data_IF_589144324760
#
_entry.id   IF_589144324760
#
_cell.length_a   1.000
_cell.length_b   1.000
_cell.length_c   1.000
_cell.angle_alpha   90.00
_cell.angle_beta   90.00
_cell.angle_gamma   90.00
#
_symmetry.space_group_name_H-M   'P 1'
#
loop_
_entity.id
_entity.type
_entity.pdbx_description
1 polymer ?
#
# COMPACT_ATOMS: atom_id res chain seq x y z
N UNK A 1 -7.94 23.61 8.05
CA UNK A 1 -6.70 24.12 8.00
C UNK A 1 -6.57 23.40 9.22
N UNK A 2 -6.64 23.15 10.40
CA UNK A 2 -6.26 21.83 11.53
C UNK A 2 -5.92 20.90 10.58
N UNK A 3 -7.26 20.18 9.67
CA UNK A 3 -6.68 18.50 9.61
C UNK A 3 -5.56 18.46 8.40
N UNK A 4 -5.63 19.13 7.65
CA UNK A 4 -4.34 19.74 7.26
C UNK A 4 -3.41 19.40 7.57
N UNK A 5 -2.90 20.45 8.57
CA UNK A 5 -1.78 20.50 9.21
C UNK A 5 -0.99 19.01 10.07
N UNK A 6 -2.50 18.76 10.82
CA UNK A 6 -2.33 17.01 11.42
C UNK A 6 -1.58 16.22 10.83
N UNK A 7 -2.43 15.86 8.94
CA UNK A 7 -1.87 15.04 8.43
C UNK A 7 -0.03 15.15 7.60
N UNK A 8 -0.07 16.84 7.52
CA UNK A 8 1.20 16.95 7.23
C UNK A 8 2.47 16.85 8.32
N UNK A 9 1.85 16.71 9.63
CA UNK A 9 2.96 16.95 10.95
C UNK A 9 2.89 15.63 11.13
N UNK A 10 1.79 15.27 11.64
CA UNK A 10 1.89 13.91 12.51
C UNK A 10 2.00 12.92 11.70
N UNK A 11 1.44 12.69 10.22
CA UNK A 11 1.40 11.77 9.63
C UNK A 11 2.20 11.91 8.45
N UNK A 12 2.40 12.84 7.80
CA UNK A 12 3.20 12.67 6.72
C UNK A 12 4.90 12.72 6.57
N UNK A 13 5.23 13.94 7.30
CA UNK A 13 6.44 14.34 8.57
C UNK A 13 7.21 12.84 9.02
N UNK A 14 6.99 12.32 10.33
CA UNK A 14 7.06 10.91 10.74
C UNK A 14 7.67 9.86 9.50
N UNK A 15 6.79 9.62 8.45
CA UNK A 15 7.01 8.76 7.64
C UNK A 15 8.65 8.99 6.64
N UNK A 16 8.64 10.48 6.09
CA UNK A 16 9.82 11.25 5.67
C UNK A 16 10.71 11.28 6.39
N UNK A 17 10.93 11.22 7.82
CA UNK A 17 12.08 10.99 8.75
C UNK A 17 12.68 9.92 8.90
N UNK A 18 11.31 8.58 8.88
CA UNK A 18 11.86 7.50 8.97
C UNK A 18 12.86 7.13 7.35
N UNK A 19 11.82 7.45 6.11
CA UNK A 19 12.40 7.40 4.41
C UNK A 19 13.90 8.07 5.01
N UNK A 20 14.06 8.99 5.10
CA UNK A 20 15.43 10.09 5.33
C UNK A 20 16.46 9.15 6.49
N UNK A 21 16.40 8.30 7.37
CA UNK A 21 16.94 7.92 7.82
C UNK A 21 17.43 6.87 7.69
N UNK A 22 16.50 5.85 6.67
CA UNK A 22 16.96 4.61 6.37
C UNK A 22 17.66 5.13 4.52
N UNK A 23 17.85 6.38 4.16
CA UNK A 23 18.68 6.34 2.97
C UNK A 23 20.01 6.97 3.66
N UNK A 24 19.89 8.01 4.67
CA UNK A 24 21.32 8.46 5.40
C UNK A 24 22.41 7.08 5.62
N UNK A 25 21.57 5.81 6.19
CA UNK A 25 22.05 4.72 6.64
C UNK A 25 22.61 3.57 5.64
N UNK A 26 21.61 3.90 4.57
CA UNK A 26 21.82 2.85 3.31
C UNK A 26 23.19 3.72 2.84
N UNK A 27 23.52 4.93 2.59
CA UNK A 27 24.85 5.58 2.52
C UNK A 27 25.71 5.47 3.16
N UNK A 28 25.98 5.26 4.61
CA UNK A 28 26.65 4.98 5.27
C UNK A 28 27.20 3.45 5.33
N UNK A 29 26.37 2.58 4.99
CA UNK A 29 26.43 0.86 5.38
C UNK A 29 26.50 0.15 4.46
N UNK A 30 25.89 1.26 2.87
CA UNK A 30 25.49 0.51 1.52
C UNK A 30 24.82 -1.02 1.87
N UNK A 31 23.62 -1.25 2.54
CA UNK A 31 22.48 -2.07 2.58
C UNK A 31 22.60 -3.06 1.09
N UNK A 32 22.24 -4.31 1.35
CA UNK A 32 22.00 -4.98 0.24
C UNK A 32 20.09 -4.88 0.38
N UNK A 33 19.87 -4.04 -0.82
CA UNK A 33 18.43 -3.79 -1.08
C UNK A 33 17.73 -5.12 -1.37
N UNK A 34 18.19 -5.90 -2.58
CA UNK A 34 17.58 -7.26 -2.53
C UNK A 34 17.24 -7.96 -1.52
N UNK A 35 18.24 -8.33 -0.34
CA UNK A 35 18.12 -9.15 1.03
C UNK A 35 16.82 -8.78 1.22
N UNK A 36 16.77 -7.24 1.82
CA UNK A 36 15.66 -6.56 2.20
C UNK A 36 14.50 -6.53 1.86
N UNK A 37 14.48 -6.31 0.32
CA UNK A 37 13.28 -6.66 0.03
C UNK A 37 12.57 -7.99 -0.05
N UNK A 38 13.20 -8.75 -0.17
CA UNK A 38 12.89 -10.48 0.14
C UNK A 38 12.53 -10.32 1.49
N UNK A 39 12.94 -10.13 2.34
CA UNK A 39 12.81 -10.46 3.45
C UNK A 39 11.47 -9.67 3.96
N UNK A 40 11.37 -8.46 3.71
CA UNK A 40 9.92 -7.85 3.68
C UNK A 40 8.87 -8.43 2.83
N UNK A 41 9.23 -8.74 1.55
CA UNK A 41 7.89 -9.22 1.23
C UNK A 41 7.46 -11.02 1.61
N UNK A 42 8.41 -11.41 1.87
CA UNK A 42 8.35 -13.18 1.80
C UNK A 42 8.22 -13.35 3.53
N UNK A 43 8.48 -12.67 4.12
CA UNK A 43 8.87 -12.78 6.01
C UNK A 43 7.94 -11.75 6.78
N UNK A 44 8.46 -10.37 6.38
CA UNK A 44 7.91 -9.72 7.35
C UNK A 44 6.35 -8.96 6.53
N UNK A 45 6.06 -8.82 5.57
CA UNK A 45 4.62 -8.72 5.27
C UNK A 45 3.74 -10.01 5.48
N UNK A 46 4.22 -11.03 5.39
CA UNK A 46 3.34 -12.07 5.77
C UNK A 46 2.77 -12.18 7.20
N UNK A 47 3.88 -12.10 7.97
CA UNK A 47 4.18 -12.23 9.68
C UNK A 47 3.14 -11.01 9.89
N UNK A 48 2.94 -9.89 9.68
CA UNK A 48 2.03 -8.87 10.07
C UNK A 48 0.64 -9.12 9.77
N UNK A 49 0.83 -9.16 8.33
CA UNK A 49 -0.52 -9.61 8.19
C UNK A 49 -1.61 -10.75 8.82
N UNK A 50 -0.57 -11.94 9.17
CA UNK A 50 -1.23 -13.15 10.08
C UNK A 50 -1.38 -12.29 11.52
N UNK A 51 -0.29 -11.54 12.02
CA UNK A 51 -1.22 -11.18 13.08
C UNK A 51 -1.89 -9.69 12.93
N UNK A 52 -2.07 -9.44 12.48
CA UNK A 52 -3.13 -8.34 12.47
C UNK A 52 -4.55 -9.16 12.08
N UNK A 53 -4.44 -10.11 10.92
CA UNK A 53 -5.85 -11.12 11.07
C UNK A 53 -6.49 -11.22 12.18
N UNK A 54 -5.30 -11.76 12.97
CA UNK A 54 -5.38 -13.22 14.01
C UNK A 54 -5.79 -12.21 15.61
N UNK A 55 -5.37 -11.04 15.43
CA UNK A 55 -5.77 -9.66 16.91
C UNK A 55 -6.99 -8.45 16.33
N UNK A 56 -7.42 -9.02 14.57
CA UNK A 56 -8.27 -7.86 14.42
C UNK A 56 -9.68 -8.40 14.76
N UNK A 57 -10.42 -8.09 15.55
CA UNK A 57 -11.51 -8.43 15.90
C UNK A 57 -12.69 -7.75 13.92
N UNK A 58 -11.77 -8.29 13.06
CA UNK A 58 -12.61 -8.11 12.19
C UNK A 58 -14.24 -8.88 11.78
N UNK A 59 -14.97 -8.04 11.99
CA UNK A 59 -16.59 -8.93 11.47
C UNK A 59 -16.41 -9.16 10.42
N UNK A 60 -16.92 -10.22 9.54
CA UNK A 60 -16.90 -11.36 8.10
C UNK A 60 -17.53 -9.97 7.32
N UNK A 61 -18.54 -9.49 7.72
CA UNK A 61 -19.37 -8.31 6.70
C UNK A 61 -18.28 -7.04 6.43
N UNK A 62 -17.51 -6.68 7.69
CA UNK A 62 -17.03 -5.54 6.90
C UNK A 62 -15.48 -6.01 6.39
N UNK A 63 -15.36 -7.34 6.10
CA UNK A 63 -13.80 -7.81 4.97
C UNK A 63 -15.00 -7.88 3.75
N UNK A 64 -15.82 -7.99 3.95
CA UNK A 64 -16.46 -8.44 2.51
C UNK A 64 -17.13 -7.46 2.14
N UNK A 65 -17.36 -6.26 2.12
CA UNK A 65 -17.75 -5.08 1.90
C UNK A 65 -16.09 -4.25 1.17
N UNK A 66 -15.47 -4.56 2.30
CA UNK A 66 -14.32 -3.87 1.85
C UNK A 66 -13.40 -4.53 0.97
N UNK A 67 -13.33 -6.19 0.06
CA UNK A 67 -12.70 -6.50 -0.97
C UNK A 67 -13.89 -6.05 -1.73
N UNK A 68 -15.11 -5.98 -2.07
CA UNK A 68 -16.16 -5.73 -2.47
C UNK A 68 -15.74 -4.35 -3.24
N UNK A 69 -15.49 -3.35 -2.48
CA UNK A 69 -15.38 -1.71 -2.81
C UNK A 69 -13.45 -1.85 -3.28
N UNK A 70 -12.81 -2.50 -2.91
CA UNK A 70 -11.59 -2.80 -3.48
C UNK A 70 -11.39 -3.40 -5.04
N UNK A 71 -12.19 -4.05 -5.13
CA UNK A 71 -12.46 -5.22 -6.51
C UNK A 71 -13.36 -3.96 -7.39
N UNK A 72 -14.21 -2.96 -6.95
CA UNK A 72 -14.92 -2.35 -7.80
C UNK A 72 -13.83 -1.22 -8.14
N UNK A 73 -13.20 -0.58 -7.33
CA UNK A 73 -12.49 0.26 -7.25
C UNK A 73 -11.03 -0.01 -8.35
N UNK A 74 -10.85 -0.80 -8.12
CA UNK A 74 -10.03 -1.44 -9.31
C UNK A 74 -10.17 -1.62 -10.62
N UNK A 75 -11.56 -2.17 -10.55
CA UNK A 75 -11.84 -2.44 -12.02
C UNK A 75 -12.18 -1.39 -12.48
N UNK A 76 -12.40 -0.25 -11.96
CA UNK A 76 -12.87 1.26 -12.27
C UNK A 76 -11.05 1.55 -13.02
N UNK A 77 -10.59 1.67 -12.21
CA UNK A 77 -8.85 2.46 -12.49
C UNK A 77 -8.57 1.40 -13.41
N UNK A 78 -8.47 -0.12 -13.70
CA UNK A 78 -8.16 -0.51 -14.54
C UNK A 78 -8.93 -0.18 -16.35
N UNK A 79 -10.17 -0.07 -15.88
CA UNK A 79 -10.95 0.33 -17.06
C UNK A 79 -10.68 1.74 -17.80
N UNK A 80 -10.28 2.83 -16.63
CA UNK A 80 -10.03 4.00 -17.04
C UNK A 80 -8.57 4.39 -17.80
N UNK A 81 -7.64 2.76 -16.87
CA UNK A 81 -6.07 2.99 -17.56
C UNK A 81 -6.18 2.64 -18.81
N UNK A 82 -7.05 1.44 -19.09
CA UNK A 82 -7.09 1.47 -20.68
C UNK A 82 -8.19 2.07 -21.57
N UNK A 83 -8.60 2.87 -21.06
CA UNK A 83 -9.47 3.60 -21.89
C UNK A 83 -8.46 4.51 -22.47
N UNK A 84 -7.77 5.34 -21.52
CA UNK A 84 -6.37 6.22 -21.21
C UNK A 84 -5.23 6.15 -22.25
N UNK A 85 -4.94 5.08 -22.02
CA UNK A 85 -4.05 4.54 -22.79
C UNK A 85 -4.18 3.99 -24.63
N UNK A 86 -5.71 3.15 -24.76
CA UNK A 86 -5.93 2.89 -25.91
C UNK A 86 -6.23 4.77 -26.54
N UNK A 87 -6.95 5.96 -26.26
CA UNK A 87 -6.99 6.79 -26.47
C UNK A 87 -5.90 7.69 -26.84
N UNK A 88 -4.79 7.51 -25.82
CA UNK A 88 -3.63 7.81 -26.35
C UNK A 88 -2.71 7.06 -27.51
N UNK A 89 -2.90 6.23 -27.40
CA UNK A 89 -2.22 5.11 -28.75
C UNK A 89 -0.99 4.73 -28.18
N UNK A 90 -1.06 4.21 -27.13
CA UNK A 90 0.46 3.83 -26.40
C UNK A 90 0.62 2.34 -26.86
N UNK A 91 2.20 2.42 -27.10
CA UNK A 91 2.33 1.06 -27.22
C UNK A 91 2.36 -0.16 -26.45
N UNK A 92 2.25 -1.39 -26.60
CA UNK A 92 2.32 -1.94 -25.75
C UNK A 92 2.44 -1.87 -24.48
N UNK A 93 4.10 -1.50 -24.55
CA UNK A 93 4.86 -1.79 -23.55
C UNK A 93 5.00 -0.19 -22.34
N UNK A 94 4.65 0.98 -22.92
CA UNK A 94 3.93 1.80 -22.39
C UNK A 94 2.62 1.76 -21.70
N UNK A 95 2.18 0.75 -22.01
CA UNK A 95 0.30 1.02 -21.83
C UNK A 95 0.22 0.38 -20.31
N UNK A 96 1.67 -1.29 -20.41
CA UNK A 96 1.25 -1.93 -19.19
C UNK A 96 2.04 -1.07 -17.93
N UNK A 97 3.27 -0.62 -18.40
CA UNK A 97 3.44 0.41 -17.33
C UNK A 97 2.92 1.19 -17.10
N UNK A 98 1.71 1.79 -17.65
CA UNK A 98 1.23 3.27 -17.16
C UNK A 98 -0.29 2.37 -15.90
N UNK A 99 -0.64 1.30 -16.97
CA UNK A 99 -1.86 0.47 -16.34
C UNK A 99 -1.13 0.02 -14.67
N UNK A 100 -0.10 -0.32 -14.65
CA UNK A 100 0.35 -1.12 -13.60
C UNK A 100 0.71 0.60 -12.31
N UNK A 101 1.35 1.41 -12.60
CA UNK A 101 1.95 2.41 -11.88
C UNK A 101 0.86 3.13 -11.31
N UNK A 102 -0.53 2.55 -12.21
CA UNK A 102 -1.83 3.63 -11.41
C UNK A 102 -2.56 2.74 -10.42
N UNK A 103 -2.60 1.14 -10.85
CA UNK A 103 -3.55 0.47 -10.74
C UNK A 103 -2.79 -0.69 -9.41
N UNK A 104 -1.68 -0.29 -9.40
CA UNK A 104 -0.64 -1.39 -8.22
C UNK A 104 0.21 0.06 -7.52
N UNK A 105 -0.54 0.09 -6.34
CA UNK A 105 -0.11 1.00 -4.74
C UNK A 105 0.54 0.05 -4.16
N UNK A 106 1.80 0.88 -3.91
CA UNK A 106 2.66 0.95 -2.61
C UNK A 106 1.73 0.69 -1.35
N UNK A 107 0.78 -0.27 -1.08
CA UNK A 107 -0.03 -0.27 0.21
C UNK A 107 0.92 -0.75 1.67
N UNK A 108 1.84 -1.36 1.15
CA UNK A 108 2.43 -2.22 2.08
C UNK A 108 3.57 -1.64 2.51
N UNK A 109 4.50 -0.83 2.12
CA UNK A 109 5.67 0.08 2.46
C UNK A 109 5.22 1.74 2.86
N UNK A 110 4.10 1.95 2.37
CA UNK A 110 3.98 3.26 2.53
C UNK A 110 1.85 3.11 2.94
N UNK A 111 1.33 2.53 2.60
CA UNK A 111 -0.08 2.63 2.68
C UNK A 111 -0.25 1.98 4.42
N UNK A 112 0.60 1.69 4.96
CA UNK A 112 0.33 0.31 6.16
C UNK A 112 1.08 1.72 7.47
N UNK A 113 2.65 2.19 7.11
CA UNK A 113 2.63 3.03 8.45
C UNK A 113 1.70 4.25 8.15
N UNK A 114 1.24 4.64 7.00
CA UNK A 114 0.35 6.16 6.53
C UNK A 114 -1.23 5.69 7.82
N UNK A 115 -1.79 4.58 7.36
CA UNK A 115 -2.86 4.46 7.65
C UNK A 115 -2.92 3.74 9.48
N UNK A 116 -1.70 3.58 9.93
CA UNK A 116 -1.13 3.36 11.34
C UNK A 116 -1.14 4.73 12.05
N UNK A 117 -0.40 5.45 11.60
CA UNK A 117 -0.13 6.82 12.31
C UNK A 117 -2.05 7.63 11.89
N UNK A 118 -2.11 7.55 10.72
CA UNK A 118 -3.89 8.07 10.68
C UNK A 118 -4.91 7.95 11.57
N UNK A 119 -4.82 6.27 12.23
CA UNK A 119 -5.77 5.45 12.57
C UNK A 119 -5.43 5.14 13.76
N UNK A 120 -4.50 5.72 14.40
CA UNK A 120 -3.58 5.05 16.11
C UNK A 120 -4.84 5.27 17.00
N UNK A 121 -5.97 5.64 16.99
CA UNK A 121 -6.56 5.52 18.14
C UNK A 121 -8.03 4.91 17.63
N UNK A 122 -7.68 3.84 16.09
CA UNK A 122 -9.01 2.95 15.80
C UNK A 122 -8.10 2.00 15.36
N UNK A 123 -8.24 0.48 16.07
CA UNK A 123 -7.62 -0.74 15.15
C UNK A 123 -8.15 -1.06 13.88
N UNK A 124 -9.66 -0.29 13.75
CA UNK A 124 -9.71 -0.90 12.73
C UNK A 124 -9.25 -0.69 11.30
N UNK A 125 -8.69 0.57 11.59
CA UNK A 125 -7.76 1.45 10.15
C UNK A 125 -6.39 0.45 10.13
N UNK A 126 -6.12 -0.10 10.77
CA UNK A 126 -5.02 -0.78 10.40
C UNK A 126 -5.00 -2.24 10.06
N UNK A 127 -6.42 -2.84 10.26
CA UNK A 127 -6.85 -4.27 9.83
C UNK A 127 -7.42 -3.94 8.26
N UNK A 128 -8.42 -3.21 7.86
CA UNK A 128 -9.06 -2.89 6.67
C UNK A 128 -7.30 -2.71 6.02
N UNK A 129 -6.49 -1.75 6.11
CA UNK A 129 -5.55 -1.53 5.43
C UNK A 129 -4.24 -3.06 5.42
N UNK A 130 -4.28 -3.77 6.12
CA UNK A 130 -3.64 -4.96 5.86
C UNK A 130 -4.60 -5.57 4.79
N UNK A 131 -5.89 -5.66 4.96
CA UNK A 131 -6.78 -6.34 3.57
C UNK A 131 -6.46 -5.69 2.34
N UNK A 132 -6.37 -4.68 2.41
CA UNK A 132 -6.03 -3.54 1.09
C UNK A 132 -4.69 -4.01 0.53
N UNK A 133 -3.40 -4.54 1.93
CA UNK A 133 -2.43 -5.15 1.51
C UNK A 133 -2.29 -6.62 0.65
N UNK A 134 -3.05 -7.15 1.31
CA UNK A 134 -3.60 -8.92 1.00
C UNK A 134 -3.77 -8.96 -0.48
N UNK A 135 -5.16 -7.73 -0.93
CA UNK A 135 -5.46 -7.83 -2.05
C UNK A 135 -4.82 -7.35 -3.21
N UNK A 136 -4.01 -6.33 -2.89
CA UNK A 136 -2.94 -5.74 -4.21
C UNK A 136 -1.77 -6.82 -4.03
N UNK A 137 -0.78 -7.50 -3.28
CA UNK A 137 -0.50 -8.79 -3.22
C UNK A 137 -0.94 -9.59 -4.18
N UNK A 138 -2.32 -9.72 -4.01
CA UNK A 138 -2.73 -11.14 -4.96
C UNK A 138 -2.44 -10.39 -6.81
N UNK A 139 -3.14 -8.89 -6.73
CA UNK A 139 -3.30 -8.47 -7.88
C UNK A 139 -2.08 -8.44 -8.68
N UNK A 140 -0.59 -7.74 -7.75
CA UNK A 140 0.57 -7.60 -8.53
C UNK A 140 1.05 -9.53 -8.78
N UNK A 141 0.75 -10.52 -7.82
CA UNK A 141 1.32 -11.82 -8.05
C UNK A 141 0.87 -12.84 -9.13
N UNK A 142 -0.10 -11.96 -9.60
CA UNK A 142 -1.30 -12.84 -10.38
C UNK A 142 -1.27 -12.40 -11.76
#
# INVERSE_FOLDING_TARGET
MAVFYLILIDVILPVFILIGAGAFLHRKYTFDLNTLSKLTTYFLIPAISFVNIYESDIRGQTMLITIGLLTLHNACLILLCSATAKAAKFEASLSSTFKNSIVLINAGNYGLPVSQLVFQSNPLGASIQVIVLLFQNFLNYT
#
